data_IF_936344473053
#
_entry.id   IF_936344473053
#
_cell.length_a   1.000
_cell.length_b   1.000
_cell.length_c   1.000
_cell.angle_alpha   90.00
_cell.angle_beta   90.00
_cell.angle_gamma   90.00
#
_symmetry.space_group_name_H-M   'P 1'
#
loop_
_entity.id
_entity.type
_entity.pdbx_description
1 polymer ?
#
# COMPACT_ATOMS: atom_id res chain seq x y z
N UNK A 1 3.07 32.45 -4.17
CA UNK A 1 2.87 31.31 -5.05
C UNK A 1 3.56 30.86 -5.70
N UNK A 2 4.18 29.37 -5.75
CA UNK A 2 5.33 28.74 -6.58
C UNK A 2 4.43 27.75 -7.18
N UNK A 3 5.20 27.61 -8.80
CA UNK A 3 4.70 27.00 -9.74
C UNK A 3 5.67 25.90 -9.79
N UNK A 4 4.63 25.12 -10.08
CA UNK A 4 5.04 23.38 -10.44
C UNK A 4 6.38 23.23 -11.60
N UNK A 5 7.50 22.51 -11.14
CA UNK A 5 8.22 22.69 -11.82
C UNK A 5 8.46 21.82 -13.19
N UNK A 6 9.62 22.46 -14.07
CA UNK A 6 8.90 22.08 -15.45
C UNK A 6 9.47 20.40 -16.18
N UNK A 7 9.93 19.96 -15.11
CA UNK A 7 10.33 18.51 -15.50
C UNK A 7 9.29 17.55 -15.77
N UNK A 8 7.77 17.83 -15.11
CA UNK A 8 6.95 16.88 -14.83
C UNK A 8 5.97 17.32 -16.21
N UNK A 9 5.83 17.79 -17.75
CA UNK A 9 5.47 18.75 -17.99
C UNK A 9 4.52 18.01 -19.50
N UNK A 10 5.78 16.88 -19.90
CA UNK A 10 5.62 16.31 -21.01
C UNK A 10 4.44 14.87 -21.32
N UNK A 11 3.79 14.10 -20.08
CA UNK A 11 2.93 12.99 -19.73
C UNK A 11 2.15 13.14 -19.40
N UNK A 12 1.98 14.38 -18.50
CA UNK A 12 0.30 14.83 -17.79
C UNK A 12 -0.49 16.03 -18.01
N UNK A 13 -0.53 16.04 -19.55
CA UNK A 13 -1.90 16.77 -20.19
C UNK A 13 -3.18 16.04 -20.07
N UNK A 14 -3.57 16.02 -19.44
CA UNK A 14 -5.39 15.61 -19.07
C UNK A 14 -5.98 16.11 -20.09
N UNK A 15 -6.70 15.54 -20.92
CA UNK A 15 -7.98 15.70 -22.13
C UNK A 15 -8.62 17.12 -20.95
N UNK A 16 -8.66 17.98 -21.33
CA UNK A 16 -9.73 18.84 -20.60
C UNK A 16 -11.39 18.53 -20.78
N UNK A 17 -11.61 17.75 -22.11
CA UNK A 17 -12.94 17.15 -21.92
C UNK A 17 -13.33 15.72 -21.99
N UNK A 18 -12.01 15.22 -21.52
CA UNK A 18 -11.94 13.59 -20.74
C UNK A 18 -12.59 13.96 -18.93
N UNK A 19 -13.66 13.15 -18.84
CA UNK A 19 -14.09 13.02 -17.33
C UNK A 19 -12.73 12.64 -16.72
N UNK A 20 -13.03 12.49 -15.72
CA UNK A 20 -11.92 12.23 -14.63
C UNK A 20 -12.69 12.39 -13.22
N UNK A 21 -12.01 10.63 -13.11
CA UNK A 21 -13.30 9.79 -11.77
C UNK A 21 -11.93 9.40 -10.71
N UNK A 22 -12.11 8.95 -9.79
CA UNK A 22 -11.77 7.97 -8.41
C UNK A 22 -12.15 7.46 -7.66
N UNK A 23 -10.81 6.54 -7.53
CA UNK A 23 -11.19 5.56 -6.82
C UNK A 23 -10.58 5.19 -5.11
N UNK A 24 -10.92 5.59 -4.07
CA UNK A 24 -10.46 5.38 -2.73
C UNK A 24 -10.28 3.56 -2.39
N UNK A 25 -9.21 3.66 -2.08
CA UNK A 25 -8.94 2.32 -1.77
C UNK A 25 -8.20 1.30 -0.34
N UNK A 26 -8.46 0.34 0.08
CA UNK A 26 -8.02 0.23 1.28
C UNK A 26 -7.66 -1.19 1.80
N UNK A 27 -6.78 -1.91 2.17
CA UNK A 27 -6.05 -3.20 2.25
C UNK A 27 -6.87 -3.44 3.92
N UNK A 28 -7.37 -4.26 3.86
CA UNK A 28 -8.14 -4.74 4.86
C UNK A 28 -8.85 -3.20 5.97
N UNK A 29 -8.25 -2.74 6.97
CA UNK A 29 -8.98 -1.69 7.58
C UNK A 29 -7.83 -0.86 7.21
N UNK A 30 -6.97 -0.65 6.29
CA UNK A 30 -5.87 0.74 6.13
C UNK A 30 -6.16 1.17 4.85
N UNK A 31 -6.55 2.42 5.17
CA UNK A 31 -6.50 3.03 4.08
C UNK A 31 -5.46 3.17 2.93
N UNK A 32 -5.21 2.74 2.19
CA UNK A 32 -3.78 3.32 0.74
C UNK A 32 -3.72 4.21 0.63
N UNK A 33 -4.80 4.99 -0.03
CA UNK A 33 -5.10 6.61 -1.06
C UNK A 33 -6.28 6.48 -2.01
N UNK A 34 -5.99 7.38 -2.93
CA UNK A 34 -7.06 7.49 -3.87
C UNK A 34 -6.31 7.39 -5.38
N UNK A 35 -6.51 6.79 -5.80
CA UNK A 35 -6.26 6.45 -7.65
C UNK A 35 -7.22 7.53 -8.05
N UNK A 36 -6.58 8.43 -8.99
CA UNK A 36 -7.63 9.38 -10.07
C UNK A 36 -7.54 9.02 -11.35
N UNK A 37 -8.15 8.59 -12.16
CA UNK A 37 -8.01 7.64 -13.42
C UNK A 37 -8.76 8.92 -13.80
N UNK A 38 -8.41 9.38 -15.52
CA UNK A 38 -8.41 9.84 -17.08
C UNK A 38 -9.05 8.86 -17.63
N UNK A 39 -10.47 8.77 -18.03
CA UNK A 39 -11.23 8.19 -18.32
C UNK A 39 -11.37 9.33 -20.24
N UNK A 40 -11.02 7.81 -21.06
CA UNK A 40 -10.57 8.35 -22.60
C UNK A 40 -11.91 8.31 -23.64
N UNK A 41 -12.59 9.48 -23.02
CA UNK A 41 -14.14 9.11 -23.66
C UNK A 41 -13.86 9.76 -25.19
N UNK A 42 -13.24 10.47 -25.77
CA UNK A 42 -12.59 11.39 -26.68
C UNK A 42 -12.26 10.05 -27.85
N UNK A 43 -11.76 8.72 -27.15
CA UNK A 43 -11.41 7.77 -27.99
C UNK A 43 -12.49 6.64 -27.80
N UNK A 44 -13.34 6.03 -26.93
CA UNK A 44 -14.07 4.99 -26.46
C UNK A 44 -15.11 5.68 -25.52
N UNK A 45 -16.09 6.64 -25.90
CA UNK A 45 -17.08 7.51 -25.26
C UNK A 45 -18.08 6.08 -24.16
N UNK A 46 -18.21 5.24 -25.00
CA UNK A 46 -19.14 3.68 -24.25
C UNK A 46 -18.87 3.76 -23.13
N UNK A 47 -17.40 3.25 -23.47
CA UNK A 47 -16.59 2.19 -22.73
C UNK A 47 -16.53 3.13 -21.29
N UNK A 48 -15.55 4.66 -21.66
CA UNK A 48 -15.95 5.47 -20.78
C UNK A 48 -16.61 5.85 -19.65
N UNK A 49 -17.75 6.08 -20.56
CA UNK A 49 -19.02 6.53 -19.49
C UNK A 49 -19.78 5.14 -18.84
N UNK A 50 -19.41 4.11 -19.24
CA UNK A 50 -19.83 2.76 -18.06
C UNK A 50 -19.17 3.10 -17.19
N UNK A 51 -17.81 2.94 -17.03
CA UNK A 51 -16.97 3.37 -15.88
C UNK A 51 -16.96 4.24 -15.21
N UNK A 52 -17.48 5.52 -15.92
CA UNK A 52 -18.31 6.90 -15.00
C UNK A 52 -19.33 6.38 -14.56
N UNK A 53 -20.12 5.89 -14.52
CA UNK A 53 -21.48 5.88 -14.26
C UNK A 53 -21.21 4.74 -13.10
N UNK A 54 -20.85 3.81 -13.35
CA UNK A 54 -20.06 2.52 -12.13
C UNK A 54 -19.33 3.13 -10.78
N UNK A 55 -18.83 5.08 -11.32
CA UNK A 55 -18.17 5.42 -9.84
C UNK A 55 -18.66 6.53 -9.65
N UNK A 56 -20.12 6.89 -10.01
CA UNK A 56 -20.56 7.85 -9.68
C UNK A 56 -22.18 6.72 -8.91
N UNK A 57 -22.47 5.95 -9.34
CA UNK A 57 -23.86 5.27 -8.78
C UNK A 57 -25.48 5.46 -9.46
N UNK A 58 -24.78 6.62 -10.34
CA UNK A 58 -26.32 7.46 -11.05
C UNK A 58 -27.23 6.55 -10.99
N UNK A 59 -27.15 5.35 -11.88
CA UNK A 59 -27.94 4.38 -12.50
C UNK A 59 -28.77 3.63 -11.54
N UNK A 60 -28.07 3.82 -9.88
CA UNK A 60 -29.04 2.76 -9.24
C UNK A 60 -28.89 1.29 -9.81
N UNK A 61 -30.33 0.57 -9.35
CA UNK A 61 -29.84 -1.17 -9.42
C UNK A 61 -29.68 -1.42 -11.04
N UNK A 62 -29.39 -2.42 -11.19
CA UNK A 62 -28.92 -3.03 -12.41
C UNK A 62 -29.88 -4.10 -12.28
N UNK A 63 -29.85 -5.49 -13.49
CA UNK A 63 -30.71 -6.01 -13.85
C UNK A 63 -30.06 -7.39 -12.87
N UNK A 64 -29.00 -7.42 -12.51
CA UNK A 64 -28.08 -8.73 -11.88
C UNK A 64 -27.74 -7.55 -10.62
N UNK A 65 -26.84 -6.65 -10.43
CA UNK A 65 -26.10 -6.05 -9.43
C UNK A 65 -28.08 -5.55 -8.37
N UNK A 66 -27.00 -5.14 -7.47
CA UNK A 66 -28.30 -4.65 -6.63
C UNK A 66 -28.08 -2.97 -6.42
N UNK A 67 -26.67 -2.32 -7.06
CA UNK A 67 -26.81 -1.46 -7.50
C UNK A 67 -25.45 -1.53 -8.18
N UNK A 68 -25.42 -0.73 -9.63
CA UNK A 68 -24.32 -0.27 -10.34
C UNK A 68 -23.73 0.69 -9.92
N UNK A 69 -22.41 0.30 -9.34
CA UNK A 69 -22.05 0.87 -8.24
C UNK A 69 -20.16 0.41 -7.82
N UNK A 70 -19.33 0.90 -8.19
CA UNK A 70 -18.07 0.39 -7.45
C UNK A 70 -17.67 0.23 -6.28
N UNK A 71 -18.20 1.61 -5.58
CA UNK A 71 -17.86 1.78 -3.93
C UNK A 71 -18.35 -0.02 -3.48
N UNK A 72 -17.44 -0.08 -2.54
CA UNK A 72 -17.73 -1.64 -1.81
C UNK A 72 -17.12 -1.95 -2.60
N UNK A 73 -16.82 -3.12 -3.55
CA UNK A 73 -16.24 -3.81 -4.37
C UNK A 73 -14.70 -4.17 -4.00
N UNK A 74 -14.81 -5.22 -4.61
CA UNK A 74 -12.81 -5.87 -4.44
C UNK A 74 -12.42 -5.69 -5.20
N UNK A 75 -11.01 -5.57 -5.41
CA UNK A 75 -10.21 -6.06 -6.29
C UNK A 75 -10.17 -7.75 -6.28
N UNK A 76 -10.45 -8.32 -6.76
CA UNK A 76 -10.88 -10.16 -6.57
C UNK A 76 -9.42 -11.12 -7.11
N UNK A 77 -8.70 -10.44 -7.74
CA UNK A 77 -7.47 -10.83 -8.45
C UNK A 77 -6.26 -9.99 -8.10
N UNK A 78 -5.47 -10.31 -7.57
CA UNK A 78 -4.11 -9.62 -7.30
C UNK A 78 -2.82 -9.77 -8.43
N UNK A 79 -2.02 -8.55 -8.78
CA UNK A 79 -1.07 -8.65 -9.28
C UNK A 79 -0.32 -9.75 -8.11
N UNK A 80 1.22 -10.72 -8.89
CA UNK A 80 2.15 -11.49 -7.96
C UNK A 80 3.19 -10.53 -8.14
N UNK A 81 3.35 -9.70 -7.57
CA UNK A 81 4.67 -9.11 -7.58
C UNK A 81 5.64 -9.84 -6.57
N UNK A 82 6.78 -10.82 -7.77
CA UNK A 82 7.86 -11.34 -7.31
C UNK A 82 9.14 -9.93 -7.51
N UNK A 83 9.83 -9.43 -6.67
CA UNK A 83 11.23 -8.91 -6.68
C UNK A 83 12.00 -9.78 -7.42
N UNK A 84 12.60 -9.34 -8.17
CA UNK A 84 13.50 -10.01 -8.88
C UNK A 84 14.49 -11.31 -8.40
N UNK A 85 13.74 -12.64 -8.62
CA UNK A 85 14.62 -13.47 -8.79
C UNK A 85 14.79 -13.66 -10.23
N UNK A 86 16.34 -13.44 -11.06
CA UNK A 86 16.37 -13.42 -12.40
C UNK A 86 16.40 -15.26 -13.00
N UNK A 87 15.86 -16.08 -12.69
CA UNK A 87 15.71 -17.47 -12.51
C UNK A 87 14.50 -17.79 -12.45
N UNK A 88 13.85 -18.36 -13.88
CA UNK A 88 13.13 -19.32 -14.63
C UNK A 88 12.01 -18.62 -15.59
N UNK A 89 12.45 -18.94 -16.91
CA UNK A 89 11.88 -18.48 -17.72
C UNK A 89 10.48 -19.11 -18.13
N UNK A 90 9.16 -19.53 -17.16
CA UNK A 90 7.73 -19.94 -17.49
C UNK A 90 7.10 -19.43 -16.12
N UNK A 91 6.85 -18.09 -15.51
CA UNK A 91 5.57 -17.85 -14.74
C UNK A 91 5.12 -16.47 -15.14
N UNK A 92 3.75 -16.53 -15.74
CA UNK A 92 2.56 -15.26 -16.37
C UNK A 92 2.85 -14.57 -14.54
N UNK A 93 3.78 -13.53 -14.37
CA UNK A 93 3.41 -12.62 -13.65
C UNK A 93 2.32 -11.74 -13.75
N UNK A 94 1.26 -12.07 -12.65
CA UNK A 94 0.11 -10.89 -13.54
C UNK A 94 0.47 -9.46 -12.86
N UNK A 95 0.79 -8.51 -14.25
CA UNK A 95 1.25 -7.37 -13.88
C UNK A 95 0.16 -6.26 -13.92
N UNK A 96 -0.90 -6.50 -13.23
CA UNK A 96 -2.19 -6.11 -13.57
C UNK A 96 -2.79 -6.76 -11.95
N UNK A 97 -3.68 -5.75 -11.58
CA UNK A 97 -4.61 -6.08 -10.42
C UNK A 97 -6.13 -5.84 -11.26
N UNK A 98 -7.03 -6.52 -11.00
CA UNK A 98 -8.33 -6.70 -11.42
C UNK A 98 -9.24 -6.59 -10.27
N UNK A 99 -10.34 -5.91 -10.98
CA UNK A 99 -11.65 -5.88 -10.06
C UNK A 99 -12.65 -5.79 -10.77
N UNK A 100 -14.10 -4.86 -10.13
CA UNK A 100 -15.13 -4.51 -10.91
C UNK A 100 -16.02 -5.43 -11.45
N UNK A 101 -15.98 -6.30 -10.59
CA UNK A 101 -17.48 -7.38 -10.02
C UNK A 101 -18.41 -7.10 -8.92
N UNK A 102 -19.10 -6.35 -9.79
CA UNK A 102 -20.24 -5.35 -8.67
C UNK A 102 -21.52 -6.27 -8.04
N UNK A 103 -21.41 -7.85 -8.80
CA UNK A 103 -22.49 -8.75 -8.62
C UNK A 103 -22.32 -9.61 -7.41
N UNK A 104 -20.96 -10.52 -7.95
CA UNK A 104 -20.44 -11.47 -6.91
C UNK A 104 -19.19 -10.78 -6.08
N UNK A 105 -18.80 -9.58 -6.30
CA UNK A 105 -17.59 -9.60 -5.68
C UNK A 105 -16.62 -10.17 -5.92
N UNK A 106 -16.33 -11.62 -6.57
CA UNK A 106 -14.84 -12.50 -6.62
C UNK A 106 -14.58 -12.81 -8.20
N UNK A 107 -15.19 -12.04 -9.61
CA UNK A 107 -14.65 -12.07 -10.56
C UNK A 107 -15.45 -12.90 -11.52
N UNK A 108 -16.56 -13.53 -11.16
CA UNK A 108 -17.24 -14.39 -11.83
C UNK A 108 -18.68 -13.85 -12.35
N UNK A 109 -18.65 -12.19 -11.94
CA UNK A 109 -19.77 -12.13 -12.61
C UNK A 109 -19.61 -10.21 -13.11
N UNK A 110 -20.48 -9.86 -13.57
CA UNK A 110 -20.32 -7.98 -13.76
C UNK A 110 -21.41 -7.63 -14.73
N UNK A 111 -21.99 -6.37 -14.35
CA UNK A 111 -23.23 -6.27 -15.18
C UNK A 111 -22.58 -4.39 -15.68
N UNK A 112 -23.16 -4.35 -17.42
CA UNK A 112 -22.84 -2.37 -17.90
C UNK A 112 -23.98 -1.96 -17.41
N UNK A 113 -23.74 -1.40 -17.67
CA UNK A 113 -24.72 0.24 -17.44
C UNK A 113 -25.87 0.18 -18.84
N UNK A 114 -25.77 -0.63 -19.31
CA UNK A 114 -26.42 -1.12 -20.53
C UNK A 114 -27.09 -2.47 -20.64
N UNK A 115 -26.93 -3.10 -19.96
CA UNK A 115 -27.26 -4.31 -19.73
C UNK A 115 -26.15 -5.57 -19.44
N UNK A 116 -26.54 -6.51 -19.93
CA UNK A 116 -25.52 -8.15 -18.76
C UNK A 116 -23.98 -7.39 -19.81
N UNK A 117 -23.70 -7.23 -21.38
CA UNK A 117 -22.80 -6.94 -21.69
C UNK A 117 -22.63 -5.85 -22.91
N UNK A 118 -21.41 -5.36 -23.27
CA UNK A 118 -21.66 -4.51 -24.84
C UNK A 118 -20.50 -4.51 -25.13
N UNK A 119 -20.21 -3.99 -26.56
CA UNK A 119 -19.15 -4.12 -27.36
C UNK A 119 -17.68 -4.06 -27.24
N UNK A 120 -16.83 -4.18 -27.66
CA UNK A 120 -15.18 -4.26 -27.85
C UNK A 120 -15.72 -2.82 -28.84
N UNK A 121 -15.35 -1.38 -27.61
CA UNK A 121 -15.38 -0.14 -29.40
C UNK A 121 -14.82 0.23 -29.89
N UNK A 122 -13.31 0.03 -29.44
CA UNK A 122 -12.26 -0.23 -30.15
C UNK A 122 -10.75 -0.82 -29.57
N UNK A 123 -9.58 -0.98 -30.82
CA UNK A 123 -8.78 -1.02 -29.89
C UNK A 123 -7.49 -0.50 -30.10
N UNK A 124 -7.60 1.01 -30.31
CA UNK A 124 -6.51 2.02 -31.16
C UNK A 124 -5.65 1.98 -30.21
N UNK A 125 -5.73 2.25 -29.13
CA UNK A 125 -4.81 2.27 -27.71
C UNK A 125 -3.85 0.79 -27.38
N UNK A 126 -3.16 1.32 -27.22
CA UNK A 126 -2.45 -0.18 -26.50
C UNK A 126 -1.67 -0.37 -25.38
N UNK A 127 -1.47 -1.81 -24.83
CA UNK A 127 -1.10 -1.69 -23.27
C UNK A 127 0.65 -1.26 -23.00
N UNK A 128 1.07 -0.45 -23.70
CA UNK A 128 2.48 -0.02 -23.88
C UNK A 128 2.99 0.46 -22.51
N UNK A 129 2.66 1.08 -21.56
CA UNK A 129 2.55 1.22 -19.55
C UNK A 129 1.88 1.28 -18.64
N UNK A 130 2.35 1.22 -17.83
CA UNK A 130 1.43 0.86 -16.53
C UNK A 130 0.85 2.00 -16.11
N UNK A 131 0.02 1.85 -15.30
CA UNK A 131 -0.97 2.92 -14.86
C UNK A 131 -2.39 2.62 -16.31
N UNK A 132 -2.09 2.25 -17.20
CA UNK A 132 -3.77 1.83 -18.24
C UNK A 132 -4.99 1.25 -17.42
N UNK A 133 -5.28 1.48 -18.09
CA UNK A 133 -7.28 0.76 -17.21
C UNK A 133 -7.52 -0.11 -18.31
N UNK A 134 -7.80 -0.87 -18.01
CA UNK A 134 -8.53 -1.95 -19.93
C UNK A 134 -10.19 -3.08 -19.23
N UNK A 135 -10.85 -3.13 -20.23
CA UNK A 135 -12.00 -3.93 -19.85
C UNK A 135 -11.64 -5.23 -19.62
N UNK A 136 -12.18 -5.70 -19.01
CA UNK A 136 -12.17 -7.62 -18.77
C UNK A 136 -13.35 -8.37 -19.77
N UNK A 137 -13.17 -8.84 -20.62
CA UNK A 137 -14.26 -10.00 -20.74
C UNK A 137 -14.15 -11.20 -20.58
N UNK A 138 -14.63 -12.08 -20.87
CA UNK A 138 -15.12 -13.84 -21.12
C UNK A 138 -14.53 -14.12 -21.68
N UNK A 139 -13.64 -13.62 -22.46
CA UNK A 139 -12.52 -14.47 -23.36
C UNK A 139 -12.82 -14.44 -24.96
N UNK A 140 -13.61 -14.28 -25.24
CA UNK A 140 -14.95 -14.07 -26.63
C UNK A 140 -15.16 -12.47 -26.74
N UNK A 141 -15.10 -11.68 -28.02
CA UNK A 141 -15.05 -10.80 -28.56
C UNK A 141 -16.64 -10.04 -28.07
N UNK A 142 -16.89 -8.58 -27.81
CA UNK A 142 -18.02 -8.17 -27.49
C UNK A 142 -18.65 -8.78 -26.15
N UNK A 143 -18.15 -9.06 -25.23
CA UNK A 143 -18.46 -9.32 -23.67
C UNK A 143 -18.07 -8.43 -22.67
N UNK A 144 -17.76 -7.02 -22.84
CA UNK A 144 -17.66 -6.23 -22.03
C UNK A 144 -18.08 -5.94 -20.99
N UNK A 145 -18.47 -5.74 -19.63
CA UNK A 145 -19.31 -5.32 -18.60
C UNK A 145 -18.79 -4.94 -17.67
N UNK A 146 -18.24 -4.76 -16.42
CA UNK A 146 -18.18 -4.04 -15.01
C UNK A 146 -16.23 -4.12 -14.66
N UNK A 147 -16.16 -5.41 -14.70
CA UNK A 147 -15.06 -5.76 -14.35
C UNK A 147 -13.99 -5.07 -15.75
N UNK A 148 -12.91 -4.76 -14.65
CA UNK A 148 -11.72 -3.91 -15.19
C UNK A 148 -10.01 -4.36 -14.76
N UNK A 149 -9.22 -3.94 -15.00
CA UNK A 149 -7.58 -4.04 -14.80
C UNK A 149 -6.89 -3.19 -14.65
N UNK A 150 -5.97 -2.53 -14.00
CA UNK A 150 -5.24 -1.65 -14.04
C UNK A 150 -3.76 -2.37 -14.37
N UNK A 151 -2.70 -1.86 -15.43
CA UNK A 151 -1.37 -2.25 -15.34
C UNK A 151 -0.67 -1.83 -14.65
N UNK A 152 0.56 -2.57 -14.09
CA UNK A 152 1.53 -1.84 -13.60
C UNK A 152 2.86 -2.52 -14.02
N UNK A 153 2.77 -2.97 -15.35
CA UNK A 153 3.81 -2.87 -16.54
C UNK A 153 2.74 -2.89 -17.82
N UNK A 154 3.84 -2.84 -19.02
CA UNK A 154 3.39 -3.01 -20.45
C UNK A 154 3.07 -4.13 -20.45
N UNK A 155 1.36 -4.86 -21.14
CA UNK A 155 0.75 -5.92 -21.32
C UNK A 155 0.30 -6.29 -22.37
N UNK A 156 0.96 -5.65 -23.34
CA UNK A 156 1.11 -5.84 -24.47
C UNK A 156 0.40 -7.45 -25.76
N UNK A 157 0.22 -8.71 -24.82
CA UNK A 157 -0.86 -9.46 -24.50
C UNK A 157 -2.04 -9.57 -24.51
N UNK A 158 -2.39 -8.50 -24.36
CA UNK A 158 -3.85 -8.05 -24.42
C UNK A 158 -4.65 -7.19 -25.30
N UNK A 159 -3.37 -6.72 -26.18
CA UNK A 159 -3.67 -5.80 -27.45
C UNK A 159 -5.06 -6.74 -28.67
N UNK A 160 -5.69 -5.91 -29.10
CA UNK A 160 -6.67 -6.33 -29.79
C UNK A 160 -7.36 -7.43 -29.50
N UNK A 161 -7.42 -7.47 -27.88
CA UNK A 161 -8.58 -8.58 -27.74
C UNK A 161 -8.94 -7.55 -26.05
N UNK A 162 -8.28 -6.68 -25.45
CA UNK A 162 -9.08 -5.71 -24.42
C UNK A 162 -8.99 -4.26 -24.47
N UNK A 163 -10.04 -3.62 -24.52
CA UNK A 163 -10.32 -2.22 -24.64
C UNK A 163 -9.83 -1.71 -23.65
N UNK A 164 -8.36 -0.72 -24.15
CA UNK A 164 -8.11 0.29 -23.27
C UNK A 164 -8.85 1.59 -23.14
N UNK A 165 -9.37 2.04 -22.15
CA UNK A 165 -10.51 3.35 -21.67
C UNK A 165 -9.73 4.40 -20.73
N UNK A 166 -8.95 3.96 -19.82
CA UNK A 166 -8.28 5.29 -19.17
C UNK A 166 -7.08 4.88 -18.86
N UNK A 167 -6.71 5.97 -17.67
CA UNK A 167 -4.93 5.95 -17.57
C UNK A 167 -4.80 6.69 -15.97
N UNK A 168 -4.51 6.43 -14.96
CA UNK A 168 -3.74 6.87 -13.46
C UNK A 168 -3.18 8.07 -14.09
N UNK A 169 -4.01 9.27 -13.67
CA UNK A 169 -3.09 10.45 -13.51
C UNK A 169 -2.69 10.64 -12.26
N UNK A 170 -2.73 10.57 -11.39
CA UNK A 170 -2.05 10.66 -9.60
C UNK A 170 -2.57 9.29 -8.91
N UNK A 171 -2.01 8.39 -7.91
CA UNK A 171 -1.99 7.63 -6.77
C UNK A 171 -1.38 6.59 -7.50
N UNK A 172 -0.82 6.17 -8.72
CA UNK A 172 0.25 5.01 -8.76
C UNK A 172 0.78 4.34 -7.72
N UNK A 173 1.01 5.29 -6.75
CA UNK A 173 1.57 4.85 -5.75
C UNK A 173 1.08 3.56 -4.39
N UNK A 174 -0.50 3.86 -4.35
CA UNK A 174 -1.38 2.99 -4.27
C UNK A 174 -1.90 2.08 -4.79
N UNK A 175 -1.93 1.96 -6.49
CA UNK A 175 -1.58 0.90 -7.20
C UNK A 175 -0.59 -0.04 -6.85
N UNK A 176 0.33 0.29 -6.59
CA UNK A 176 2.04 -0.74 -6.80
C UNK A 176 1.72 -0.86 -4.91
N UNK A 177 0.98 -0.11 -4.52
CA UNK A 177 0.83 -0.87 -2.66
C UNK A 177 -0.06 -2.39 -2.31
N UNK A 178 -1.40 -1.89 -3.35
CA UNK A 178 -2.12 -2.85 -3.37
C UNK A 178 -1.56 -4.33 -3.79
N UNK A 179 -0.36 -4.18 -5.19
CA UNK A 179 0.24 -5.29 -5.88
C UNK A 179 0.98 -5.59 -4.63
N UNK A 180 1.54 -5.16 -3.52
CA UNK A 180 2.08 -5.98 -2.60
C UNK A 180 1.60 -6.89 -1.79
N UNK A 181 0.34 -7.22 -1.72
CA UNK A 181 -0.34 -7.81 -0.88
C UNK A 181 -0.38 -9.39 -1.32
N UNK A 182 0.28 -10.56 -0.40
CA UNK A 182 0.53 -11.82 -0.87
C UNK A 182 -1.15 -12.32 -1.68
N UNK A 183 -0.69 -13.54 -2.40
CA UNK A 183 -2.12 -13.91 -3.31
C UNK A 183 -1.81 -14.89 -2.79
N UNK A 184 -2.88 -16.15 -2.39
CA UNK A 184 -3.50 -17.11 -2.62
C UNK A 184 -3.94 -17.73 -4.16
N UNK A 185 -3.55 -18.67 -5.32
CA UNK A 185 -4.21 -18.62 -6.70
C UNK A 185 -4.86 -17.40 -7.14
N UNK A 186 -3.82 -16.63 -7.28
CA UNK A 186 -4.39 -14.93 -7.70
C UNK A 186 -5.42 -14.43 -6.90
N UNK A 187 -5.58 -14.91 -5.50
CA UNK A 187 -7.00 -14.17 -4.73
C UNK A 187 -5.67 -13.30 -3.72
N UNK A 188 -6.24 -12.33 -3.26
CA UNK A 188 -5.13 -11.50 -2.43
C UNK A 188 -6.00 -11.97 -0.89
N UNK A 189 -4.71 -12.32 -0.14
CA UNK A 189 -5.09 -12.34 1.25
C UNK A 189 -5.49 -11.54 2.19
N UNK A 190 -5.05 -10.95 2.44
CA UNK A 190 -5.88 -9.41 2.45
C UNK A 190 -6.70 -8.85 1.55
N UNK A 191 -8.19 -8.43 2.30
CA UNK A 191 -9.26 -7.98 1.46
C UNK A 191 -9.01 -6.90 0.58
N UNK A 192 -8.75 -6.57 -0.32
CA UNK A 192 -8.91 -5.44 -1.08
C UNK A 192 -10.08 -4.49 -1.83
N UNK A 193 -10.00 -3.01 -1.08
CA UNK A 193 -11.43 -2.87 -1.30
C UNK A 193 -11.69 -0.90 -2.45
N UNK A 194 -12.27 -1.25 -2.76
CA UNK A 194 -12.77 0.42 -3.07
C UNK A 194 -14.00 0.93 -2.35
N UNK A 195 -13.39 1.80 -1.34
CA UNK A 195 -13.66 2.39 -0.31
C UNK A 195 -15.13 3.54 -0.72
N UNK A 196 -14.68 4.42 -1.42
CA UNK A 196 -15.31 5.31 -2.25
C UNK A 196 -15.08 5.48 -3.61
N UNK A 197 -15.64 6.01 -4.42
CA UNK A 197 -15.39 6.45 -5.79
C UNK A 197 -16.27 7.20 -6.48
N UNK A 198 -15.87 7.81 -7.68
CA UNK A 198 -17.24 9.13 -7.82
C UNK A 198 -16.14 10.00 -9.21
N UNK A 199 -17.15 11.16 -9.50
CA UNK A 199 -16.21 11.63 -10.59
C UNK A 199 -15.82 13.06 -10.08
N UNK A 200 -14.67 13.44 -10.47
CA UNK A 200 -14.36 14.44 -10.43
C UNK A 200 -14.58 15.77 -11.48
N UNK A 201 -15.25 16.86 -10.24
CA UNK A 201 -15.65 18.04 -11.35
C UNK A 201 -14.63 18.68 -12.05
N UNK A 202 -14.27 19.50 -13.10
CA UNK A 202 -13.52 20.46 -13.99
C UNK A 202 -12.94 21.38 -12.31
N UNK A 203 -11.40 21.69 -12.38
CA UNK A 203 -11.01 22.29 -11.07
C UNK A 203 -11.05 21.92 -9.67
N UNK A 204 -11.73 20.71 -9.83
CA UNK A 204 -11.57 20.44 -8.33
C UNK A 204 -10.27 19.63 -7.84
N UNK A 205 -10.31 20.35 -6.58
CA UNK A 205 -8.66 19.04 -6.04
C UNK A 205 -8.80 17.50 -6.09
N UNK A 206 -7.58 17.18 -6.81
CA UNK A 206 -7.84 15.52 -6.49
C UNK A 206 -8.38 15.02 -5.07
N UNK A 207 -8.17 15.68 -4.06
CA UNK A 207 -8.42 15.44 -2.41
C UNK A 207 -7.62 13.86 -2.39
N UNK A 208 -6.16 14.13 -2.27
CA UNK A 208 -4.92 12.95 -2.85
C UNK A 208 -4.77 13.42 -0.73
N UNK A 209 -4.63 14.90 -0.16
CA UNK A 209 -3.46 15.46 0.73
C UNK A 209 -4.95 14.56 2.12
N UNK A 210 -4.16 14.00 3.07
CA UNK A 210 -4.75 13.69 4.21
C UNK A 210 -5.56 15.06 4.77
N UNK A 211 -6.68 14.40 5.58
CA UNK A 211 -7.87 16.03 5.88
C UNK A 211 -8.32 15.03 7.28
N UNK A 212 -7.53 14.45 8.67
CA UNK A 212 -7.92 13.99 9.25
C UNK A 212 -7.51 14.78 10.47
N UNK A 213 -7.39 15.96 10.16
CA UNK A 213 -7.09 16.93 11.45
C UNK A 213 -5.76 17.26 12.00
N UNK A 214 -4.84 16.20 11.48
CA UNK A 214 -3.66 16.34 12.52
C UNK A 214 -2.85 17.41 11.19
N UNK A 215 -1.56 17.95 11.74
CA UNK A 215 -0.47 18.64 10.19
C UNK A 215 -0.03 17.71 9.54
N UNK A 216 -0.74 16.72 8.91
CA UNK A 216 0.16 15.76 8.17
C UNK A 216 -1.42 16.00 7.25
N UNK A 217 -1.41 17.19 6.03
CA UNK A 217 -1.81 17.81 4.85
C UNK A 217 -1.52 17.19 3.51
N UNK A 218 -0.33 16.20 3.66
CA UNK A 218 0.78 15.84 2.35
C UNK A 218 -0.05 14.67 1.97
N UNK A 219 0.17 14.40 1.03
CA UNK A 219 -0.09 13.16 -0.37
C UNK A 219 0.48 12.13 0.39
N UNK A 220 -0.28 10.44 0.16
CA UNK A 220 0.08 9.47 0.73
C UNK A 220 1.44 8.97 0.30
N UNK A 221 2.19 9.07 -1.03
CA UNK A 221 2.44 9.03 -1.67
C UNK A 221 3.52 10.98 -2.19
N UNK A 222 4.77 10.86 -1.99
CA UNK A 222 5.38 11.65 -2.26
C UNK A 222 5.36 12.31 -3.64
N UNK A 223 5.73 11.09 -4.87
CA UNK A 223 5.55 11.54 -6.42
C UNK A 223 4.17 11.90 -6.61
N UNK A 224 2.68 12.18 -5.92
CA UNK A 224 2.05 12.81 -6.40
C UNK A 224 1.88 14.02 -5.35
N UNK A 225 3.05 14.38 -5.00
CA UNK A 225 2.97 15.90 -4.48
C UNK A 225 3.73 17.10 -5.80
N UNK A 226 2.73 18.15 -5.88
CA UNK A 226 2.62 18.93 -6.79
C UNK A 226 4.12 20.16 -6.41
N UNK A 227 4.40 20.15 -5.46
CA UNK A 227 4.67 21.32 -4.65
C UNK A 227 6.59 21.13 -4.83
N UNK A 228 7.03 22.37 -5.70
CA UNK A 228 8.76 22.30 -5.80
C UNK A 228 9.06 22.58 -4.37
N UNK A 229 10.19 22.15 -3.56
CA UNK A 229 10.76 23.30 -2.28
C UNK A 229 12.08 22.21 -1.93
N UNK A 230 12.85 23.13 -1.04
CA UNK A 230 14.15 22.81 -0.53
C UNK A 230 14.48 22.07 0.22
N UNK A 231 15.25 21.40 1.08
CA UNK A 231 15.15 20.19 1.79
C UNK A 231 14.96 20.87 3.03
N UNK A 232 15.16 21.78 3.98
CA UNK A 232 14.85 22.47 4.89
C UNK A 232 13.37 22.02 5.30
N UNK A 233 12.28 22.17 4.04
CA UNK A 233 11.14 21.96 4.13
C UNK A 233 10.83 20.39 4.28
N UNK A 234 11.53 19.50 4.07
CA UNK A 234 10.88 18.13 3.71
C UNK A 234 11.60 17.75 5.22
N UNK A 235 12.47 18.20 5.88
CA UNK A 235 12.40 17.84 7.26
C UNK A 235 11.33 17.77 8.23
N UNK A 236 10.71 19.27 7.69
CA UNK A 236 9.58 19.72 8.70
C UNK A 236 8.01 18.33 7.89
N UNK A 237 8.22 18.28 6.98
CA UNK A 237 6.99 17.31 6.13
C UNK A 237 6.85 16.05 7.09
N UNK A 238 7.75 15.59 6.89
CA UNK A 238 8.85 13.94 7.94
C UNK A 238 8.31 14.34 8.75
N UNK A 239 8.65 15.38 9.55
CA UNK A 239 8.37 15.53 10.90
C UNK A 239 6.62 15.61 11.33
N UNK A 240 5.97 16.45 11.01
CA UNK A 240 4.79 16.45 11.00
C UNK A 240 3.91 15.23 10.86
N UNK A 241 3.98 14.22 9.41
CA UNK A 241 3.75 13.13 9.17
C UNK A 241 4.00 11.93 10.55
N UNK A 242 5.08 12.35 10.99
CA UNK A 242 5.66 11.46 11.97
C UNK A 242 4.28 11.84 13.34
N UNK A 243 4.47 13.09 13.67
CA UNK A 243 3.81 13.21 14.98
C UNK A 243 1.91 13.04 14.83
N UNK A 244 2.03 13.04 13.53
CA UNK A 244 0.64 12.69 13.50
C UNK A 244 0.51 11.25 13.51
N UNK A 245 1.61 10.57 13.51
CA UNK A 245 1.62 8.87 13.70
C UNK A 245 1.69 8.73 15.11
N UNK A 246 2.37 9.63 15.86
CA UNK A 246 2.72 9.58 17.86
C UNK A 246 1.25 10.02 18.22
N UNK A 247 0.49 11.19 17.70
CA UNK A 247 -1.05 10.97 17.90
C UNK A 247 -2.34 9.95 17.81
N UNK A 248 -2.30 8.99 16.61
CA UNK A 248 -2.95 7.70 16.35
C UNK A 248 -1.93 6.88 17.53
N UNK A 249 -0.68 6.66 17.19
CA UNK A 249 -0.16 5.38 18.56
C UNK A 249 -0.58 5.40 20.26
N UNK A 250 -0.50 7.07 20.53
CA UNK A 250 -1.28 7.54 21.46
C UNK A 250 -2.48 7.31 21.91
N UNK A 251 -3.40 7.39 20.64
CA UNK A 251 -5.30 7.33 21.06
C UNK A 251 -5.15 5.18 20.47
N UNK A 252 -3.59 4.20 20.90
CA UNK A 252 -4.05 2.86 20.14
C UNK A 252 -4.63 2.65 18.96
N UNK A 253 -4.45 4.06 18.02
CA UNK A 253 -5.13 3.22 16.52
C UNK A 253 -4.01 3.03 15.85
N UNK A 254 -3.25 2.28 16.53
CA UNK A 254 -1.96 1.02 15.67
C UNK A 254 -2.13 1.27 14.43
N UNK A 255 -3.26 0.76 13.43
CA UNK A 255 -3.53 0.91 12.32
C UNK A 255 -3.12 2.62 11.14
N UNK A 256 -3.27 3.53 11.94
CA UNK A 256 -3.30 4.61 11.44
C UNK A 256 -1.78 5.13 11.71
N UNK A 257 -1.14 5.00 13.16
CA UNK A 257 0.10 5.16 13.54
C UNK A 257 0.92 4.00 12.63
N UNK A 258 0.71 3.38 11.95
CA UNK A 258 1.42 2.51 11.60
C UNK A 258 1.74 3.03 9.79
N UNK A 259 0.44 3.23 9.20
CA UNK A 259 0.09 4.11 7.78
C UNK A 259 0.80 5.36 7.74
N UNK A 260 1.34 6.11 8.89
CA UNK A 260 1.75 7.26 9.19
C UNK A 260 3.00 7.32 9.50
N UNK A 261 3.92 6.46 10.01
CA UNK A 261 5.14 5.90 9.79
C UNK A 261 5.92 5.38 8.54
N UNK A 262 5.20 4.93 8.01
CA UNK A 262 5.41 4.25 6.49
C UNK A 262 5.09 5.13 5.52
N UNK A 263 4.57 6.17 5.76
CA UNK A 263 4.38 7.14 4.94
C UNK A 263 5.81 8.58 5.48
N UNK A 264 5.65 8.53 6.52
CA UNK A 264 7.46 9.41 7.05
C UNK A 264 8.22 9.01 6.46
N UNK A 265 8.53 7.67 6.16
CA UNK A 265 9.91 6.53 5.34
C UNK A 265 9.97 6.89 3.97
N UNK A 266 8.54 6.54 3.66
CA UNK A 266 8.56 7.17 1.93
C UNK A 266 9.33 8.26 1.57
N UNK A 267 8.67 9.16 3.01
CA UNK A 267 8.92 10.96 1.77
C UNK A 267 10.22 10.90 2.29
N UNK A 268 10.86 9.87 3.21
CA UNK A 268 12.58 9.93 4.01
C UNK A 268 13.52 9.62 2.71
N UNK A 269 12.84 8.53 2.12
CA UNK A 269 13.68 7.80 0.97
C UNK A 269 13.55 8.36 -0.18
N UNK A 270 12.28 9.20 -0.17
CA UNK A 270 11.93 10.21 -1.99
C UNK A 270 13.11 11.15 -1.40
N UNK A 271 13.48 11.85 -0.49
CA UNK A 271 14.09 12.92 -0.50
C UNK A 271 15.64 12.32 -0.50
N UNK A 272 15.87 11.47 -0.01
CA UNK A 272 17.32 10.49 -0.09
C UNK A 272 18.10 11.23 -1.42
N UNK A 273 17.16 10.27 -2.02
CA UNK A 273 17.17 9.91 -4.03
C UNK A 273 17.57 10.95 -4.39
N UNK A 274 17.37 12.34 -3.53
CA UNK A 274 18.02 13.40 -4.60
C UNK A 274 19.21 14.05 -4.67
N UNK A 275 19.45 13.66 -4.17
CA UNK A 275 21.29 13.48 -4.08
C UNK A 275 22.40 14.53 -3.65
N UNK A 276 21.78 16.27 -3.47
CA UNK A 276 22.57 16.99 -3.71
C UNK A 276 22.64 17.42 -1.88
N UNK A 277 23.45 17.19 -1.23
CA UNK A 277 23.22 17.60 0.37
C UNK A 277 24.25 17.11 1.23
N UNK A 278 24.81 18.70 1.99
CA UNK A 278 25.75 18.52 2.63
C UNK A 278 25.82 18.01 4.09
N UNK A 279 27.03 17.79 4.77
CA UNK A 279 27.16 16.59 5.59
C UNK A 279 26.38 16.60 6.70
N UNK A 280 26.06 17.94 7.82
CA UNK A 280 25.35 18.64 8.76
C UNK A 280 23.97 18.36 8.67
N UNK A 281 22.88 18.16 7.60
CA UNK A 281 21.87 18.09 7.55
C UNK A 281 21.52 16.83 7.29
N UNK A 282 23.02 15.71 6.82
CA UNK A 282 22.80 14.45 6.80
C UNK A 282 22.86 13.75 8.29
N UNK A 283 23.24 14.67 9.40
CA UNK A 283 23.06 13.59 10.18
C UNK A 283 22.00 13.60 11.09
N UNK A 284 21.11 14.94 11.05
CA UNK A 284 19.85 15.25 11.55
C UNK A 284 18.85 14.27 10.90
N UNK A 285 18.77 13.53 9.65
CA UNK A 285 18.36 12.91 9.13
C UNK A 285 18.34 11.26 9.23
N UNK A 286 19.90 11.15 9.76
CA UNK A 286 19.98 9.78 9.92
C UNK A 286 19.13 9.10 11.15
N UNK A 287 18.99 10.53 12.28
CA UNK A 287 18.14 10.27 13.38
C UNK A 287 17.41 10.46 13.23
N UNK A 288 16.09 11.26 12.24
CA UNK A 288 15.02 10.88 11.85
C UNK A 288 14.86 9.57 11.59
N UNK A 289 15.05 9.02 10.45
CA UNK A 289 14.96 8.13 10.02
C UNK A 289 15.11 6.74 11.25
N UNK A 290 16.18 6.53 12.11
CA UNK A 290 16.15 5.40 13.23
C UNK A 290 14.78 5.68 14.00
N UNK A 291 14.60 7.16 14.31
CA UNK A 291 13.28 7.46 15.18
C UNK A 291 12.42 6.59 14.60
N UNK A 292 11.64 7.00 13.24
CA UNK A 292 10.98 6.22 12.45
C UNK A 292 11.19 4.60 12.56
N UNK A 293 11.88 4.38 12.08
CA UNK A 293 11.60 2.56 12.06
C UNK A 293 11.44 2.29 13.52
N UNK A 294 12.73 2.77 14.32
CA UNK A 294 12.09 2.55 16.15
C UNK A 294 10.25 2.39 16.29
N UNK A 295 10.02 3.90 16.03
CA UNK A 295 8.70 3.86 15.79
C UNK A 295 6.86 2.70 15.52
N UNK A 296 7.89 2.30 13.83
CA UNK A 296 7.32 1.36 13.36
C UNK A 296 7.28 0.01 13.90
N UNK A 297 8.79 -0.06 14.55
CA UNK A 297 9.11 -1.96 15.41
C UNK A 297 7.85 -1.15 17.12
N UNK A 298 8.02 -0.54 17.56
CA UNK A 298 7.12 -0.31 18.35
C UNK A 298 5.63 -0.24 18.45
N UNK A 299 4.94 0.03 17.37
CA UNK A 299 3.61 -0.14 16.64
C UNK A 299 3.43 -1.88 15.94
N UNK A 300 4.30 -2.32 15.09
CA UNK A 300 4.28 -3.83 14.39
C UNK A 300 4.41 -4.98 15.86
N UNK A 301 4.90 -4.57 17.14
CA UNK A 301 5.23 -5.06 18.33
C UNK A 301 3.64 -5.19 18.93
N UNK A 302 2.55 -4.12 18.80
CA UNK A 302 1.43 -3.76 19.53
C UNK A 302 0.86 -4.65 18.72
N UNK A 303 0.64 -4.64 16.96
CA UNK A 303 0.18 -5.31 15.89
C UNK A 303 0.61 -6.89 15.99
N UNK A 304 1.53 -7.55 17.11
CA UNK A 304 2.38 -9.02 17.21
C UNK A 304 2.98 -9.29 15.68
N UNK A 305 3.60 -8.44 14.95
CA UNK A 305 3.91 -8.64 14.22
C UNK A 305 5.51 -8.95 14.07
N UNK A 306 5.71 -10.01 15.02
CA UNK A 306 7.38 -9.92 15.27
C UNK A 306 8.23 -9.82 14.56
N UNK A 307 8.21 -10.92 13.26
CA UNK A 307 9.11 -11.44 12.35
C UNK A 307 9.69 -9.70 11.70
N UNK A 308 8.43 -9.15 11.83
CA UNK A 308 8.65 -7.37 11.21
C UNK A 308 9.85 -6.78 11.97
N UNK A 309 9.12 -6.84 13.55
CA UNK A 309 10.06 -5.99 14.48
C UNK A 309 11.88 -6.30 14.09
N UNK A 310 11.97 -7.75 14.30
CA UNK A 310 12.88 -8.06 14.19
C UNK A 310 14.01 -7.29 12.90
N UNK A 311 13.30 -7.30 11.82
CA UNK A 311 13.96 -6.64 10.76
C UNK A 311 14.23 -5.06 10.78
N UNK A 312 13.08 -4.62 11.16
CA UNK A 312 13.37 -3.30 11.92
C UNK A 312 14.30 -2.76 12.48
N UNK A 313 14.31 -3.54 13.82
CA UNK A 313 15.03 -3.61 14.82
C UNK A 313 16.70 -3.56 13.84
N UNK A 314 16.96 -4.95 13.56
CA UNK A 314 18.02 -5.24 12.75
C UNK A 314 18.76 -3.85 11.90
N UNK A 315 17.67 -3.09 10.79
CA UNK A 315 17.98 -1.90 10.03
C UNK A 315 18.75 -0.80 11.17
N UNK A 316 18.03 -0.60 12.68
CA UNK A 316 18.20 0.16 13.24
C UNK A 316 20.01 -0.56 13.76
N UNK A 317 19.94 -1.39 14.60
CA UNK A 317 21.10 -1.70 14.77
C UNK A 317 22.03 -1.73 14.18
N UNK A 318 21.95 -2.35 12.60
CA UNK A 318 22.94 -2.01 11.40
C UNK A 318 23.47 -0.72 11.86
N UNK A 319 23.06 0.70 11.94
CA UNK A 319 23.16 1.76 12.17
C UNK A 319 23.55 2.13 13.60
N UNK A 320 23.30 1.62 14.40
CA UNK A 320 23.65 1.99 15.93
C UNK A 320 23.63 0.65 16.81
N UNK A 321 24.50 0.01 16.54
CA UNK A 321 24.74 -1.31 17.55
C UNK A 321 24.71 -1.26 18.87
N UNK A 322 24.42 -0.38 19.60
CA UNK A 322 24.16 0.15 21.02
C UNK A 322 22.94 0.42 21.01
N UNK A 323 21.88 0.98 19.84
CA UNK A 323 20.63 1.56 20.01
C UNK A 323 19.58 0.44 21.02
N UNK A 324 19.92 0.98 22.69
CA UNK A 324 18.89 0.06 23.57
C UNK A 324 16.96 -0.29 23.07
N UNK A 325 16.40 0.58 22.99
CA UNK A 325 14.73 0.66 22.21
C UNK A 325 14.98 -0.11 21.15
N UNK A 326 16.00 -0.43 20.10
CA UNK A 326 16.07 -1.48 19.19
C UNK A 326 16.28 -2.85 19.94
N UNK A 327 17.36 -3.09 20.63
CA UNK A 327 17.44 -4.19 21.38
C UNK A 327 16.43 -4.90 22.05
N UNK A 328 16.11 -4.30 22.94
CA UNK A 328 14.69 -4.27 24.00
C UNK A 328 13.65 -4.82 23.10
N UNK A 329 13.52 -3.60 21.70
CA UNK A 329 12.07 -4.18 21.09
C UNK A 329 12.16 -5.65 20.01
N UNK A 330 13.45 -5.89 20.07
CA UNK A 330 13.65 -6.88 19.38
C UNK A 330 13.91 -8.34 20.08
N UNK A 331 14.35 -8.34 21.36
CA UNK A 331 14.01 -9.22 22.14
C UNK A 331 12.97 -9.35 22.67
N UNK A 332 11.85 -8.96 22.64
CA UNK A 332 10.26 -8.45 22.79
C UNK A 332 9.63 -9.46 22.15
N UNK A 333 10.38 -9.36 20.60
CA UNK A 333 9.38 -10.28 19.58
C UNK A 333 10.44 -11.53 19.31
N UNK A 334 11.72 -11.66 19.80
CA UNK A 334 12.23 -12.66 19.80
C UNK A 334 11.39 -13.89 20.42
N UNK A 335 11.10 -13.36 22.33
CA UNK A 335 10.74 -14.01 23.35
C UNK A 335 9.18 -14.24 22.82
N UNK A 336 8.56 -13.48 22.00
CA UNK A 336 7.15 -13.61 20.92
C UNK A 336 7.19 -14.75 20.59
N UNK A 337 8.26 -15.00 19.71
CA UNK A 337 8.58 -16.23 18.62
C UNK A 337 9.07 -17.63 19.55
N UNK A 338 8.99 -17.51 20.78
CA UNK A 338 9.92 -18.65 21.52
C UNK A 338 11.47 -18.65 20.99
N UNK A 339 11.82 -17.71 20.89
CA UNK A 339 13.22 -17.79 20.09
C UNK A 339 14.02 -17.33 21.78
N UNK A 340 13.75 -17.73 23.12
CA UNK A 340 14.15 -17.20 24.42
C UNK A 340 15.63 -16.81 24.27
N UNK A 341 16.21 -18.07 23.93
CA UNK A 341 18.18 -17.89 23.76
C UNK A 341 18.11 -16.45 23.31
N UNK A 342 18.06 -15.96 22.27
CA UNK A 342 18.24 -14.88 21.56
C UNK A 342 17.34 -13.64 22.08
N UNK A 343 16.07 -13.47 22.63
CA UNK A 343 15.45 -12.65 23.57
C UNK A 343 16.55 -11.91 24.75
N UNK A 344 16.62 -13.36 25.19
CA UNK A 344 17.19 -13.04 26.71
C UNK A 344 19.06 -12.07 26.61
N UNK A 345 19.31 -12.75 25.32
CA UNK A 345 20.75 -12.15 24.24
C UNK A 345 20.79 -10.66 24.40
N UNK A 346 19.54 -10.13 23.53
CA UNK A 346 19.68 -8.84 23.58
C UNK A 346 19.15 -8.24 24.53
N UNK A 347 18.21 -8.54 25.66
CA UNK A 347 17.73 -8.00 27.10
C UNK A 347 18.86 -8.19 27.84
N UNK A 348 19.81 -8.81 27.91
CA UNK A 348 21.20 -8.46 29.06
C UNK A 348 22.16 -7.51 28.48
N UNK A 349 22.30 -7.43 27.02
CA UNK A 349 22.88 -6.28 26.15
C UNK A 349 21.92 -4.66 26.18
N UNK A 350 21.03 -4.88 26.60
CA UNK A 350 20.35 -3.58 26.91
C UNK A 350 20.35 -3.39 28.87
N UNK A 351 20.59 -4.61 29.25
CA UNK A 351 20.96 -4.23 30.92
C UNK A 351 22.17 -3.63 30.93
N UNK A 352 23.30 -4.11 30.04
CA UNK A 352 24.71 -3.66 30.62
C UNK A 352 24.73 -2.31 29.98
N UNK A 353 23.88 -2.02 29.23
CA UNK A 353 24.15 -0.51 28.45
C UNK A 353 23.10 0.22 29.49
N UNK A 354 21.98 0.12 29.85
CA UNK A 354 21.12 0.83 30.60
C UNK A 354 20.50 0.16 31.81
N UNK A 355 21.09 0.08 32.71
CA UNK A 355 20.60 -1.00 34.17
C UNK A 355 19.50 -0.58 34.73
N UNK A 356 18.37 -1.12 34.36
CA UNK A 356 16.47 -0.90 34.82
C UNK A 356 16.36 -1.74 35.71
N UNK A 357 15.51 -1.09 36.64
CA UNK A 357 14.85 -2.51 37.25
C UNK A 357 13.69 -3.02 36.21
N UNK A 358 13.01 -2.58 35.58
CA UNK A 358 11.86 -2.86 34.57
C UNK A 358 12.05 -3.94 33.33
N UNK A 359 13.71 -3.87 33.00
CA UNK A 359 14.32 -4.45 31.89
C UNK A 359 14.75 -5.97 32.97
N UNK A 360 15.26 -5.75 33.95
CA UNK A 360 15.60 -7.08 34.80
C UNK A 360 14.23 -7.90 35.15
N UNK A 361 13.22 -7.28 35.47
CA UNK A 361 11.85 -7.41 35.31
C UNK A 361 11.51 -8.65 34.24
N UNK A 362 11.56 -8.12 33.15
CA UNK A 362 11.32 -8.81 31.97
C UNK A 362 12.42 -10.17 31.46
N UNK A 363 13.81 -9.59 31.97
CA UNK A 363 14.67 -10.46 31.71
C UNK A 363 14.17 -11.89 32.73
N UNK A 364 13.75 -11.63 33.80
CA UNK A 364 12.94 -13.12 34.77
C UNK A 364 12.11 -13.32 34.08
N UNK A 365 11.24 -12.73 33.57
CA UNK A 365 10.00 -13.31 32.72
C UNK A 365 10.09 -13.94 31.83
N UNK A 366 11.38 -13.90 31.05
CA UNK A 366 11.65 -14.71 29.54
C UNK A 366 12.08 -15.74 30.10
N UNK A 367 13.19 -15.81 31.55
CA UNK A 367 13.95 -16.91 31.80
C UNK A 367 12.89 -18.08 32.53
N UNK A 368 11.62 -17.36 33.11
CA UNK A 368 10.61 -18.54 33.48
C UNK A 368 9.99 -18.77 32.29
N UNK A 369 9.30 -18.59 31.13
CA UNK A 369 8.87 -18.83 30.17
C UNK A 369 10.14 -19.73 28.96
N UNK A 370 11.25 -19.49 29.38
CA UNK A 370 12.17 -20.08 28.29
C UNK A 370 12.32 -22.02 29.33
N UNK A 371 12.21 -21.87 30.82
CA UNK A 371 12.53 -23.32 31.81
C UNK A 371 11.14 -23.81 31.61
N UNK A 372 9.89 -23.09 31.91
CA UNK A 372 8.73 -23.81 31.46
C UNK A 372 8.49 -24.76 29.98
N UNK A 373 9.07 -24.18 28.96
CA UNK A 373 9.20 -24.37 27.65
C UNK A 373 9.89 -25.54 27.69
N UNK A 374 10.56 -25.60 28.63
CA UNK A 374 12.05 -27.43 28.70
C UNK A 374 11.64 -27.84 29.13
N UNK A 375 10.74 -27.88 30.14
CA UNK A 375 9.92 -28.59 31.03
C UNK A 375 8.88 -29.51 30.29
N UNK A 376 7.91 -29.00 29.47
CA UNK A 376 6.93 -28.94 28.39
C UNK A 376 7.77 -29.93 27.56
N UNK A 377 8.36 -30.01 27.13
CA UNK A 377 9.53 -30.46 25.87
C UNK A 377 10.35 -31.81 26.47
N UNK A 378 10.31 -32.10 27.71
CA UNK A 378 11.19 -33.13 28.34
C UNK A 378 9.96 -34.03 29.04
N UNK A 379 9.04 -33.73 28.89
CA UNK A 379 7.54 -34.30 29.59
C UNK A 379 6.90 -35.11 27.90
N UNK A 380 7.09 -34.54 27.03
CA UNK A 380 6.13 -34.43 26.03
C UNK A 380 7.14 -35.71 25.16
N UNK A 381 8.39 -35.41 25.36
CA UNK A 381 9.56 -36.46 24.30
C UNK A 381 9.07 -38.42 25.88
N UNK A 382 8.95 -37.57 26.73
CA UNK A 382 8.93 -38.71 27.54
C UNK A 382 7.81 -39.46 27.51
N UNK A 383 6.30 -39.10 26.82
CA UNK A 383 5.46 -39.43 26.57
C UNK A 383 5.35 -40.13 25.02
N UNK A 384 6.31 -39.56 24.45
CA UNK A 384 6.03 -40.51 22.60
C UNK A 384 6.89 -41.59 22.48
N UNK A 385 7.75 -42.36 23.53
CA UNK A 385 8.79 -43.35 23.62
C UNK A 385 8.24 -44.46 24.42
N UNK A 386 6.65 -44.02 24.73
CA UNK A 386 5.99 -45.37 26.17
C UNK A 386 4.64 -45.51 25.09
#
# INVERSE_FOLDING_TARGET
MKQPSEENKSSLLINEDNPVVFLDVAIGPEKVGRVVIELFKNVVPRTAENFRVLCTGEKGAGLKAPKLHYKGTTFHKGAQYFLNLAILNTFISQFMIQGGDIVNFNGTSGESIYGPYFDDENFKLKHNFSGLLSMVNEGKPNTNSSQFIITVQASTHLDNTNVVFGKIVKGMGAVLELCKVPTEKDIPVDKISIVDCGELKKDENWGLEENDGSEDVYTPWPEDWDYSQDHKFMEDVITKIKDSGNSYFTKQNYVDANRKYRKALRYYDWMNRQKNMSDTFYTSLVDLRLTLLLNLAAVRLKQKEYRKVINLCNEVLETDNTNSKALFRRGQAYTSLNEYKLGLKDLFQVFQLCPDKTILKEIKKVKKMENFYLELEKTTYQRMFH
#
